data_IF_435266539622
#
_entry.id   IF_435266539622
#
_cell.length_a   1.000
_cell.length_b   1.000
_cell.length_c   1.000
_cell.angle_alpha   90.00
_cell.angle_beta   90.00
_cell.angle_gamma   90.00
#
_symmetry.space_group_name_H-M   'P 1'
#
loop_
_entity.id
_entity.type
_entity.pdbx_description
1 polymer ?
#
# COMPACT_ATOMS: atom_id res chain seq x y z
N UNK A 1 1.52 -3.34 3.42
CA UNK A 1 1.82 -3.61 4.74
C UNK A 1 3.17 -4.19 4.95
N UNK A 2 4.22 -3.42 5.28
CA UNK A 2 5.31 -3.88 5.71
C UNK A 2 5.92 -4.20 5.95
N UNK A 3 5.51 -5.73 7.08
CA UNK A 3 5.93 -6.52 8.37
C UNK A 3 5.88 -8.08 8.33
N UNK A 4 6.66 -8.40 8.92
CA UNK A 4 7.09 -10.18 8.70
C UNK A 4 5.95 -10.65 9.80
N UNK A 5 4.48 -10.29 9.02
CA UNK A 5 3.62 -10.96 10.05
C UNK A 5 3.09 -12.68 9.58
N UNK A 6 2.65 -13.17 10.88
CA UNK A 6 1.92 -14.15 10.52
C UNK A 6 0.82 -14.84 9.56
N UNK A 7 0.76 -15.25 8.80
CA UNK A 7 -0.49 -16.08 8.04
C UNK A 7 -1.69 -15.25 8.30
N UNK A 8 -2.44 -14.65 7.51
CA UNK A 8 -3.42 -14.34 6.95
C UNK A 8 -4.68 -15.24 6.62
N UNK A 9 -5.39 -16.08 7.00
CA UNK A 9 -6.31 -17.23 5.82
C UNK A 9 -7.60 -16.29 5.47
N UNK A 10 -7.59 -15.17 5.57
CA UNK A 10 -9.01 -14.10 5.23
C UNK A 10 -9.05 -14.91 3.88
N UNK A 11 -10.43 -15.04 3.17
CA UNK A 11 -10.76 -14.86 1.99
C UNK A 11 -12.16 -14.43 1.73
N UNK A 12 -12.41 -13.79 1.22
CA UNK A 12 -13.69 -13.20 1.28
C UNK A 12 -14.29 -13.80 0.46
N UNK A 13 -14.25 -14.26 -0.77
CA UNK A 13 -14.84 -15.16 -1.69
C UNK A 13 -15.63 -16.49 -0.38
N UNK A 14 -15.06 -16.75 0.39
CA UNK A 14 -15.52 -17.85 1.53
C UNK A 14 -16.53 -17.90 2.18
N UNK A 15 -16.89 -16.09 2.33
CA UNK A 15 -17.95 -15.64 3.06
C UNK A 15 -18.13 -16.10 4.65
N UNK A 16 -17.20 -16.21 5.27
CA UNK A 16 -17.11 -16.59 7.08
C UNK A 16 -17.19 -15.60 7.38
N UNK A 17 -17.84 -16.06 8.59
CA UNK A 17 -18.76 -14.85 9.38
C UNK A 17 -17.59 -14.67 10.54
N UNK A 18 -16.84 -15.62 11.08
CA UNK A 18 -16.27 -15.54 12.64
C UNK A 18 -15.43 -16.66 12.67
N UNK A 19 -14.48 -16.75 13.10
CA UNK A 19 -13.42 -18.13 13.70
C UNK A 19 -13.92 -18.70 15.03
N UNK A 20 -13.84 -20.22 14.97
CA UNK A 20 -14.79 -20.69 16.25
C UNK A 20 -13.35 -21.81 16.71
N UNK A 21 -12.82 -21.02 18.10
CA UNK A 21 -11.53 -21.75 18.62
C UNK A 21 -12.28 -23.50 19.11
N UNK A 22 -11.69 -24.28 19.26
CA UNK A 22 -11.91 -25.55 18.84
C UNK A 22 -11.20 -26.17 21.04
N UNK A 23 -12.28 -26.78 21.81
CA UNK A 23 -11.62 -27.28 23.42
C UNK A 23 -10.52 -27.69 22.80
N UNK A 24 -9.19 -27.98 23.63
CA UNK A 24 -8.31 -28.54 23.75
C UNK A 24 -7.40 -28.67 22.27
N UNK A 25 -7.36 -27.42 21.43
CA UNK A 25 -6.90 -27.41 20.02
C UNK A 25 -5.56 -25.54 20.60
N UNK A 26 -4.51 -25.96 20.34
CA UNK A 26 -3.62 -25.11 19.89
C UNK A 26 -4.55 -23.97 19.50
N UNK A 27 -4.03 -22.49 20.38
CA UNK A 27 -4.32 -21.14 19.35
C UNK A 27 -3.57 -20.85 18.59
N UNK A 28 -3.43 -20.44 17.46
CA UNK A 28 -2.40 -19.44 16.23
C UNK A 28 -2.70 -18.19 16.61
N UNK A 29 -1.78 -17.27 15.82
CA UNK A 29 -2.20 -15.72 15.79
C UNK A 29 -2.31 -15.99 14.51
N UNK A 30 -2.55 -16.73 13.26
CA UNK A 30 -3.54 -16.82 12.40
C UNK A 30 -4.73 -16.85 12.58
N UNK A 31 -4.95 -17.47 13.35
CA UNK A 31 -6.85 -17.41 13.53
C UNK A 31 -6.98 -16.17 14.10
N UNK A 32 -6.27 -15.71 15.00
CA UNK A 32 -6.58 -14.23 15.09
C UNK A 32 -6.93 -12.87 14.35
N UNK A 33 -5.70 -13.20 13.26
CA UNK A 33 -5.85 -12.20 12.25
C UNK A 33 -6.58 -12.68 11.11
N UNK A 34 -7.18 -13.78 10.80
CA UNK A 34 -8.45 -14.57 10.08
C UNK A 34 -9.43 -13.27 10.71
N UNK A 35 -9.85 -13.72 11.61
CA UNK A 35 -10.54 -12.93 13.08
C UNK A 35 -10.68 -11.93 13.02
N UNK A 36 -9.49 -11.14 13.26
CA UNK A 36 -9.67 -9.78 12.82
C UNK A 36 -9.69 -8.85 11.07
N UNK A 37 -9.45 -9.92 9.85
CA UNK A 37 -9.89 -9.35 8.81
C UNK A 37 -11.13 -9.54 8.34
N UNK A 38 -11.91 -10.46 9.04
CA UNK A 38 -13.08 -11.02 8.84
C UNK A 38 -14.03 -9.81 8.76
N UNK A 39 -13.55 -9.31 10.42
CA UNK A 39 -14.55 -8.18 10.87
C UNK A 39 -14.25 -7.07 10.18
N UNK A 40 -13.24 -6.56 9.87
CA UNK A 40 -13.05 -5.56 9.14
C UNK A 40 -13.62 -5.55 7.49
N UNK A 41 -13.43 -6.72 6.90
CA UNK A 41 -14.20 -6.70 5.69
C UNK A 41 -15.79 -6.53 6.00
N UNK A 42 -16.38 -7.30 6.62
CA UNK A 42 -17.73 -7.68 7.38
C UNK A 42 -18.09 -5.74 7.07
N UNK A 43 -17.18 -4.78 8.21
CA UNK A 43 -17.77 -3.70 8.59
C UNK A 43 -17.51 -2.72 7.17
N UNK A 44 -16.58 -3.02 6.35
CA UNK A 44 -16.57 -1.97 4.82
C UNK A 44 -17.25 -2.22 4.35
N UNK A 45 -17.97 -3.66 4.02
CA UNK A 45 -19.28 -3.95 2.88
C UNK A 45 -20.51 -3.52 3.82
N UNK A 46 -20.99 -3.36 5.00
CA UNK A 46 -22.14 -3.08 5.38
C UNK A 46 -22.12 -1.58 5.64
N UNK A 47 -20.88 -0.97 5.70
CA UNK A 47 -20.99 0.75 5.44
C UNK A 47 -20.90 1.10 4.17
N UNK A 48 -20.63 0.12 3.16
CA UNK A 48 -20.57 0.32 1.18
C UNK A 48 -22.15 0.14 1.01
N UNK A 49 -22.38 -1.16 1.76
CA UNK A 49 -24.03 -0.73 1.27
C UNK A 49 -24.88 -0.44 2.23
N UNK A 50 -24.55 0.82 3.02
CA UNK A 50 -25.07 1.53 3.80
C UNK A 50 -25.32 2.99 2.99
N UNK A 51 -24.00 3.39 2.90
CA UNK A 51 -23.76 4.56 2.23
C UNK A 51 -23.21 4.98 1.06
N UNK A 52 -23.08 3.74 -0.09
CA UNK A 52 -22.55 3.23 -1.52
C UNK A 52 -21.06 3.24 -1.50
N UNK A 53 -20.72 3.59 -1.90
CA UNK A 53 -18.99 3.39 -2.87
C UNK A 53 -18.34 4.65 -1.97
N UNK A 54 -18.99 5.57 -1.93
CA UNK A 54 -17.77 7.07 -1.55
C UNK A 54 -18.93 8.05 -1.12
N UNK A 55 -18.70 8.25 0.76
CA UNK A 55 -19.85 9.26 0.92
C UNK A 55 -19.08 10.30 2.25
N UNK A 56 -19.23 11.34 2.33
CA UNK A 56 -18.92 12.59 2.48
C UNK A 56 -19.54 12.49 3.80
N UNK A 57 -18.71 12.89 5.46
CA UNK A 57 -19.74 12.74 6.77
C UNK A 57 -20.26 14.32 6.62
N UNK A 58 -21.33 14.23 7.56
CA UNK A 58 -21.75 15.70 8.19
C UNK A 58 -21.01 17.09 8.22
N UNK A 59 -19.80 16.60 8.67
CA UNK A 59 -18.73 17.81 9.22
C UNK A 59 -17.98 18.55 7.86
N UNK A 60 -18.45 18.14 6.72
CA UNK A 60 -18.16 18.75 5.23
C UNK A 60 -16.10 18.03 5.04
N UNK A 61 -15.62 16.73 5.87
CA UNK A 61 -14.29 16.38 5.90
C UNK A 61 -14.35 16.52 4.15
N UNK A 62 -12.62 16.70 4.16
CA UNK A 62 -12.26 17.26 2.26
C UNK A 62 -12.97 17.59 1.95
N UNK A 63 -14.38 18.65 2.11
CA UNK A 63 -14.88 19.50 0.86
C UNK A 63 -13.89 20.20 0.58
N UNK A 64 -13.07 20.53 -0.99
CA UNK A 64 -12.69 21.50 -1.36
C UNK A 64 -12.16 23.15 -1.19
N UNK A 65 -12.11 24.07 -1.07
CA UNK A 65 -12.22 25.41 -0.47
C UNK A 65 -11.26 25.79 -1.22
N UNK A 66 -11.55 27.54 -1.28
CA UNK A 66 -10.16 28.77 -1.93
C UNK A 66 -9.78 29.45 -0.55
N UNK A 67 -8.39 29.09 0.04
CA UNK A 67 -7.83 29.84 1.24
C UNK A 67 -7.63 30.81 0.67
N UNK A 68 -7.50 32.59 1.23
CA UNK A 68 -6.78 33.33 0.62
C UNK A 68 -6.76 34.04 -0.58
N UNK A 69 -7.59 32.95 -1.04
CA UNK A 69 -7.81 33.16 -2.37
C UNK A 69 -6.34 32.92 -3.80
N UNK A 70 -5.69 32.21 -2.93
CA UNK A 70 -3.84 31.80 -3.79
C UNK A 70 -3.26 29.70 -3.25
N UNK A 71 -4.53 29.34 -2.45
CA UNK A 71 -4.27 28.00 -2.39
C UNK A 71 -6.01 27.41 -2.57
N UNK A 72 -5.82 26.35 -2.84
CA UNK A 72 -6.93 25.15 -3.07
C UNK A 72 -6.49 24.74 -1.86
N UNK A 73 -7.69 24.62 -0.43
CA UNK A 73 -7.62 24.32 1.05
C UNK A 73 -8.59 22.76 0.70
N UNK A 74 -8.42 22.05 1.82
CA UNK A 74 -9.52 21.24 2.56
C UNK A 74 -9.98 21.39 3.79
N UNK A 75 -11.59 21.23 4.22
CA UNK A 75 -12.10 21.01 5.46
C UNK A 75 -11.31 20.11 5.59
N UNK A 76 -11.37 19.61 7.27
CA UNK A 76 -10.73 19.12 8.16
C UNK A 76 -12.67 18.50 9.01
N UNK A 77 -12.50 16.37 8.82
CA UNK A 77 -13.40 16.20 8.85
C UNK A 77 -13.42 14.38 8.48
N UNK A 78 -14.26 13.66 8.15
CA UNK A 78 -14.20 12.47 7.78
C UNK A 78 -14.90 12.74 6.37
N UNK A 79 -14.51 11.18 5.52
CA UNK A 79 -14.76 10.81 4.32
C UNK A 79 -14.97 9.28 4.16
N UNK A 80 -15.73 8.82 3.68
CA UNK A 80 -15.71 7.18 3.40
C UNK A 80 -15.29 6.95 1.70
N UNK A 81 -13.71 6.11 1.66
CA UNK A 81 -13.99 5.42 0.46
C UNK A 81 -13.90 4.11 0.23
N UNK A 82 -15.16 3.59 -0.49
CA UNK A 82 -15.21 1.78 -0.01
C UNK A 82 -15.37 1.35 0.53
N UNK A 83 -16.16 2.46 1.59
CA UNK A 83 -16.28 2.23 3.02
C UNK A 83 -14.56 2.22 4.07
N UNK A 84 -13.98 2.22 3.76
CA UNK A 84 -13.03 2.79 4.53
C UNK A 84 -12.95 4.16 5.14
N UNK A 85 -12.89 4.61 6.25
CA UNK A 85 -13.36 6.05 6.76
C UNK A 85 -12.01 6.86 7.13
N UNK A 86 -11.61 7.70 6.20
CA UNK A 86 -10.62 8.23 6.37
C UNK A 86 -11.20 9.34 7.03
N UNK A 87 -10.49 9.59 7.87
CA UNK A 87 -10.25 11.33 9.28
C UNK A 87 -9.33 11.69 8.79
N UNK A 88 -9.49 13.34 8.82
CA UNK A 88 -7.90 14.36 9.46
C UNK A 88 -8.07 14.15 11.19
N UNK A 89 -6.82 13.81 11.28
CA UNK A 89 -6.73 14.31 12.88
C UNK A 89 -5.24 15.14 12.69
N UNK A 90 -4.07 14.19 13.68
CA UNK A 90 -3.02 15.37 12.92
C UNK A 90 -2.15 15.57 11.80
N UNK A 91 -2.78 14.16 10.89
CA UNK A 91 -2.28 14.98 9.50
C UNK A 91 -3.33 15.45 9.04
N UNK A 92 -3.15 16.66 8.20
CA UNK A 92 -4.05 17.54 7.66
C UNK A 92 -4.04 17.58 6.11
N UNK A 93 -5.21 17.59 4.97
CA UNK A 93 -4.64 17.60 3.47
C UNK A 93 -3.76 18.35 3.48
N UNK A 94 -2.58 18.17 2.50
CA UNK A 94 -1.81 19.15 1.77
C UNK A 94 -2.24 19.97 0.91
N UNK A 95 -2.89 21.32 1.12
CA UNK A 95 -2.92 22.51 0.09
C UNK A 95 -2.55 22.50 -0.91
N UNK A 96 -3.05 23.23 -1.95
CA UNK A 96 -2.22 23.15 -3.68
C UNK A 96 -2.09 24.92 -4.32
N UNK A 97 -1.34 25.46 -4.34
CA UNK A 97 -0.85 27.01 -4.97
C UNK A 97 -2.07 26.67 -6.45
N UNK A 98 -2.71 27.49 -6.09
CA UNK A 98 -3.67 28.18 -7.00
C UNK A 98 -3.13 28.32 -8.31
N UNK A 99 -1.94 29.28 -8.48
CA UNK A 99 -1.68 29.87 -9.49
C UNK A 99 -0.91 28.57 -10.38
N UNK A 100 -0.50 26.65 -10.03
CA UNK A 100 0.23 26.25 -10.77
C UNK A 100 -1.39 25.11 -11.07
N UNK A 101 -2.55 25.90 -10.75
CA UNK A 101 -3.73 25.16 -11.15
C UNK A 101 -4.23 25.57 -12.72
N UNK A 102 -4.81 24.96 -13.61
CA UNK A 102 -4.63 25.36 -14.71
C UNK A 102 -6.14 24.71 -15.10
N UNK A 103 -7.56 25.20 -15.72
CA UNK A 103 -8.37 24.70 -16.22
C UNK A 103 -8.77 23.49 -15.36
N UNK A 104 -9.83 23.01 -15.55
CA UNK A 104 -10.71 21.25 -15.21
C UNK A 104 -10.04 20.65 -14.37
N UNK A 105 -9.96 20.38 -13.19
CA UNK A 105 -9.38 19.72 -11.90
C UNK A 105 -10.33 18.63 -11.65
N UNK A 106 -9.62 16.88 -11.67
CA UNK A 106 -9.87 16.05 -11.04
C UNK A 106 -9.27 15.74 -9.21
N UNK A 107 -10.51 15.93 -8.42
CA UNK A 107 -9.79 15.99 -7.30
C UNK A 107 -10.07 14.41 -6.87
N UNK A 108 -9.35 14.06 -6.39
CA UNK A 108 -9.77 12.63 -5.51
C UNK A 108 -8.93 12.17 -4.54
N UNK A 109 -9.73 11.29 -3.59
CA UNK A 109 -8.76 10.66 -2.39
C UNK A 109 -8.41 9.57 -2.68
N UNK A 110 -7.03 9.70 -2.40
CA UNK A 110 -6.22 7.91 -2.20
C UNK A 110 -6.69 7.73 -0.80
N UNK A 111 -7.10 6.59 -0.71
CA UNK A 111 -7.29 5.60 0.92
C UNK A 111 -6.68 4.13 0.97
N UNK A 112 -5.98 3.94 1.81
CA UNK A 112 -5.80 2.63 2.23
C UNK A 112 -4.92 2.02 3.60
N UNK A 113 -4.78 0.98 3.54
CA UNK A 113 -4.56 0.73 5.02
C UNK A 113 -2.78 0.94 4.93
N UNK A 114 -2.37 1.48 6.45
CA UNK A 114 -0.82 1.45 6.01
C UNK A 114 -0.58 1.02 7.66
N UNK A 115 0.71 0.09 7.76
CA UNK A 115 0.85 -0.65 8.64
C UNK A 115 1.87 0.30 9.17
N UNK A 116 1.83 0.04 10.53
CA UNK A 116 2.08 1.15 11.96
C UNK A 116 2.74 0.69 12.60
N UNK A 117 4.54 0.76 12.83
CA UNK A 117 5.26 -0.39 13.50
C UNK A 117 5.80 0.71 14.47
N UNK A 118 6.92 0.36 15.50
CA UNK A 118 7.28 0.67 16.33
C UNK A 118 8.59 2.06 16.01
N UNK A 119 8.80 1.78 14.88
CA UNK A 119 9.54 2.91 14.05
C UNK A 119 8.92 4.03 14.01
N UNK A 120 7.71 4.09 13.54
CA UNK A 120 6.67 5.03 13.29
C UNK A 120 6.13 5.41 14.24
N UNK A 121 5.50 4.55 15.18
CA UNK A 121 4.83 4.98 16.86
C UNK A 121 5.44 4.05 17.75
N UNK A 122 6.89 4.96 18.63
CA UNK A 122 7.34 3.96 19.59
C UNK A 122 5.96 3.92 20.90
N UNK A 123 5.16 4.22 20.88
CA UNK A 123 3.94 4.27 21.66
C UNK A 123 3.57 2.50 21.87
N UNK A 124 3.75 1.51 20.78
CA UNK A 124 3.71 0.76 20.58
C UNK A 124 4.69 -0.32 21.02
N UNK A 125 5.24 -0.28 22.18
CA UNK A 125 6.36 -0.74 22.56
C UNK A 125 5.77 -0.93 24.11
N UNK A 126 5.79 -2.31 24.16
CA UNK A 126 5.72 -2.13 26.15
C UNK A 126 6.79 -2.62 26.90
N UNK A 127 6.97 -1.21 27.36
CA UNK A 127 8.15 -0.99 28.65
C UNK A 127 8.32 -2.31 29.34
N UNK A 128 7.50 -2.64 29.63
CA UNK A 128 7.27 -4.07 30.77
C UNK A 128 8.34 -5.57 29.81
N UNK A 129 7.70 -5.51 28.95
CA UNK A 129 8.55 -6.11 28.03
C UNK A 129 10.20 -5.98 27.50
N UNK A 130 10.96 -5.59 27.72
CA UNK A 130 12.08 -4.77 27.54
C UNK A 130 11.72 -4.12 26.15
N UNK A 131 10.83 -3.47 26.08
CA UNK A 131 10.85 -2.43 24.61
C UNK A 131 11.22 -3.40 23.39
N UNK A 132 9.86 -4.79 23.51
CA UNK A 132 10.21 -5.58 22.41
C UNK A 132 8.78 -5.20 21.47
N UNK A 133 8.84 -5.37 20.29
CA UNK A 133 7.08 -5.17 19.27
C UNK A 133 6.78 -6.57 19.51
N UNK A 134 5.42 -6.29 19.91
CA UNK A 134 4.62 -7.23 19.77
C UNK A 134 3.60 -7.72 18.54
N UNK A 135 3.45 -6.72 18.21
CA UNK A 135 2.08 -6.73 16.90
C UNK A 135 2.13 -5.19 16.43
N UNK A 136 2.05 -5.18 15.38
CA UNK A 136 1.82 -4.02 14.44
C UNK A 136 0.69 -3.66 14.47
N UNK A 137 0.27 -2.40 13.84
CA UNK A 137 -1.34 -1.77 13.89
C UNK A 137 -1.44 -1.69 12.24
N UNK A 138 -2.40 -1.93 11.92
CA UNK A 138 -3.19 -0.69 10.75
C UNK A 138 -4.08 0.03 10.77
N UNK A 139 -3.71 1.72 10.06
CA UNK A 139 -4.43 2.47 10.16
C UNK A 139 -4.90 2.80 8.77
N UNK A 140 -5.94 3.49 9.08
CA UNK A 140 -6.52 3.83 6.97
C UNK A 140 -5.59 5.18 7.00
N UNK A 141 -4.80 5.22 6.51
CA UNK A 141 -4.02 6.85 5.92
C UNK A 141 -4.98 7.16 4.23
N UNK A 142 -4.38 8.60 4.16
CA UNK A 142 -5.23 9.08 2.58
C UNK A 142 -3.90 10.23 2.37
N UNK A 143 -4.05 10.50 1.11
CA UNK A 143 -3.93 11.36 0.33
C UNK A 143 -4.82 12.07 -0.53
N UNK A 144 -4.97 13.63 -0.54
CA UNK A 144 -5.59 14.41 -1.55
C UNK A 144 -4.60 14.19 -2.34
N UNK A 145 -5.46 13.95 -3.87
CA UNK A 145 -4.54 14.01 -5.37
C UNK A 145 -4.97 14.76 -6.45
N UNK A 146 -4.53 15.25 -7.10
CA UNK A 146 -5.17 15.96 -7.75
C UNK A 146 -4.68 16.37 -9.47
N UNK A 147 -5.17 15.94 -10.25
CA UNK A 147 -4.99 15.24 -11.77
C UNK A 147 -5.54 16.21 -12.38
N UNK A 148 -4.86 17.17 -13.42
CA UNK A 148 -5.49 18.22 -14.37
C UNK A 148 -6.03 17.59 -15.45
N UNK A 149 -6.98 17.76 -15.79
CA UNK A 149 -7.89 16.73 -16.78
C UNK A 149 -8.39 18.17 -18.08
N UNK A 150 -8.39 17.00 -18.81
CA UNK A 150 -8.70 18.22 -20.80
C UNK A 150 -10.06 18.27 -20.25
N UNK A 151 -10.46 19.84 -20.77
CA UNK A 151 -12.37 19.79 -20.91
C UNK A 151 -12.40 18.99 -21.67
N UNK A 152 -13.69 18.40 -21.36
CA UNK A 152 -14.39 17.44 -22.44
C UNK A 152 -14.72 17.99 -23.35
N UNK A 153 -14.72 17.50 -24.61
CA UNK A 153 -15.34 18.24 -26.03
C UNK A 153 -17.05 17.90 -25.33
N UNK A 154 -17.86 18.70 -26.24
CA UNK A 154 -19.28 18.73 -26.19
C UNK A 154 -19.54 17.71 -26.55
N UNK A 155 -18.90 16.68 -26.98
CA UNK A 155 -19.76 15.44 -27.80
C UNK A 155 -19.22 14.50 -26.65
N UNK A 156 -18.36 14.69 -25.56
CA UNK A 156 -17.94 13.77 -24.40
C UNK A 156 -18.54 13.75 -23.32
N UNK A 157 -19.38 15.17 -23.14
CA UNK A 157 -20.68 15.73 -22.25
C UNK A 157 -21.46 14.60 -22.45
N UNK A 158 -21.56 13.25 -21.66
CA UNK A 158 -22.62 12.65 -20.93
C UNK A 158 -23.28 13.67 -20.17
N UNK A 159 -24.71 13.47 -20.01
CA UNK A 159 -25.35 14.62 -18.78
C UNK A 159 -24.34 14.23 -17.44
N UNK A 160 -23.90 15.50 -17.24
CA UNK A 160 -23.51 15.95 -15.64
C UNK A 160 -24.26 15.41 -14.62
N UNK A 161 -24.31 14.19 -14.05
CA UNK A 161 -25.33 13.86 -12.87
C UNK A 161 -25.12 15.32 -12.32
N UNK A 162 -25.89 16.51 -12.29
CA UNK A 162 -26.59 17.01 -10.77
C UNK A 162 -27.55 16.25 -10.08
N UNK A 163 -27.00 16.05 -9.11
CA UNK A 163 -27.76 14.68 -8.14
C UNK A 163 -29.33 15.11 -8.24
N UNK A 164 -29.85 14.63 -9.01
CA UNK A 164 -31.23 14.99 -8.79
C UNK A 164 -32.15 13.04 -8.83
N UNK A 165 -31.59 12.40 -8.74
CA UNK A 165 -31.92 11.30 -8.74
C UNK A 165 -30.88 9.97 -7.39
N UNK A 166 -31.40 9.87 -5.88
CA UNK A 166 -30.79 8.97 -5.57
C UNK A 166 -30.51 7.43 -5.78
N UNK A 167 -31.71 7.53 -6.72
CA UNK A 167 -31.44 5.92 -6.76
C UNK A 167 -30.64 5.35 -8.56
N UNK A 168 -30.27 6.49 -8.82
CA UNK A 168 -29.09 6.21 -10.04
C UNK A 168 -27.86 6.59 -10.00
N UNK A 169 -27.19 5.91 -8.82
CA UNK A 169 -25.67 6.21 -8.35
C UNK A 169 -24.41 5.38 -9.18
N UNK A 170 -25.06 4.56 -10.41
CA UNK A 170 -23.87 3.90 -11.42
C UNK A 170 -23.28 4.43 -12.57
N UNK A 171 -23.74 5.44 -12.77
CA UNK A 171 -23.31 6.23 -13.87
C UNK A 171 -21.72 7.55 -13.47
N UNK A 172 -20.64 7.20 -12.80
CA UNK A 172 -19.60 7.98 -13.35
C UNK A 172 -19.74 8.97 -14.72
N UNK A 173 -20.10 10.29 -14.28
CA UNK A 173 -19.88 11.13 -15.16
C UNK A 173 -18.48 11.19 -16.62
N UNK A 174 -17.90 10.91 -16.07
CA UNK A 174 -16.40 10.94 -16.33
C UNK A 174 -15.76 9.86 -16.81
N UNK A 175 -17.06 8.41 -17.20
CA UNK A 175 -16.93 7.10 -17.92
C UNK A 175 -16.48 7.15 -19.43
N UNK A 176 -16.88 8.64 -20.13
CA UNK A 176 -16.35 9.27 -21.30
C UNK A 176 -14.60 9.62 -21.54
N UNK A 177 -14.14 9.88 -20.10
CA UNK A 177 -12.80 10.68 -20.06
C UNK A 177 -11.93 9.23 -19.69
N UNK A 178 -12.05 8.24 -19.65
CA UNK A 178 -11.13 7.19 -19.16
C UNK A 178 -10.76 7.34 -17.60
N UNK A 179 -11.62 8.02 -17.03
CA UNK A 179 -11.26 8.24 -15.64
C UNK A 179 -11.58 7.25 -14.59
N UNK A 180 -12.55 6.51 -14.89
CA UNK A 180 -13.72 5.41 -14.36
C UNK A 180 -13.90 4.22 -14.85
N UNK A 181 -12.93 4.00 -15.44
CA UNK A 181 -13.20 2.62 -16.14
C UNK A 181 -11.66 1.89 -14.94
N UNK A 182 -12.27 1.47 -13.48
CA UNK A 182 -11.54 1.03 -12.88
C UNK A 182 -10.85 -0.48 -13.83
N UNK A 183 -9.95 -0.71 -14.30
CA UNK A 183 -9.03 -1.91 -14.87
C UNK A 183 -8.79 -2.68 -13.85
N UNK A 184 -9.73 -3.15 -12.74
CA UNK A 184 -9.50 -4.02 -12.04
C UNK A 184 -8.37 -5.10 -12.36
N UNK A 185 -7.16 -4.48 -12.30
CA UNK A 185 -6.13 -5.95 -12.90
C UNK A 185 -5.54 -5.99 -11.61
N UNK A 186 -6.01 -7.29 -11.70
CA UNK A 186 -5.58 -8.53 -10.83
C UNK A 186 -4.43 -9.05 -11.01
N UNK A 187 -3.17 -8.73 -10.10
CA UNK A 187 -2.08 -9.96 -10.10
C UNK A 187 -2.58 -10.99 -9.65
N UNK A 188 -2.07 -11.97 -10.43
CA UNK A 188 -2.38 -13.84 -10.08
C UNK A 188 -0.92 -14.12 -10.19
N UNK A 189 -0.63 -15.14 -8.99
CA UNK A 189 0.60 -15.51 -8.91
C UNK A 189 -0.03 -17.43 -9.33
N UNK A 190 0.83 -18.12 -10.16
CA UNK A 190 0.34 -19.25 -10.75
C UNK A 190 2.08 -19.67 -10.00
N UNK A 191 1.84 -21.12 -9.38
CA UNK A 191 3.01 -22.38 -9.26
C UNK A 191 3.47 -22.33 -10.86
N UNK A 192 4.25 -22.17 -11.69
CA UNK A 192 4.36 -22.85 -12.47
C UNK A 192 4.61 -24.45 -11.67
N UNK A 193 3.71 -25.31 -13.11
CA UNK A 193 4.02 -27.10 -12.90
C UNK A 193 5.01 -27.45 -12.82
N UNK A 194 5.46 -28.23 -11.64
CA UNK A 194 6.95 -28.69 -11.94
C UNK A 194 7.18 -29.92 -13.02
N UNK A 195 8.01 -29.93 -13.25
CA UNK A 195 8.22 -31.05 -13.87
C UNK A 195 8.39 -31.97 -13.50
N UNK A 196 7.59 -33.23 -12.98
CA UNK A 196 7.96 -34.53 -12.50
C UNK A 196 9.25 -34.97 -12.73
N UNK A 197 10.23 -34.86 -11.39
CA UNK A 197 11.44 -35.53 -11.66
C UNK A 197 11.02 -36.48 -12.42
N UNK A 198 12.52 -37.16 -12.97
CA UNK A 198 12.12 -38.38 -13.75
C UNK A 198 12.60 -39.18 -12.61
N UNK A 199 12.18 -40.57 -12.53
CA UNK A 199 11.73 -41.93 -11.74
C UNK A 199 13.73 -42.15 -11.75
N UNK A 200 14.32 -41.80 -10.56
CA UNK A 200 15.33 -42.05 -10.15
C UNK A 200 16.50 -40.88 -9.81
N UNK A 201 15.71 -40.01 -9.93
CA UNK A 201 16.91 -38.74 -10.20
C UNK A 201 16.48 -38.24 -8.32
N UNK A 202 18.38 -38.32 -8.15
CA UNK A 202 18.69 -37.89 -6.93
C UNK A 202 17.89 -36.92 -6.21
N UNK A 203 17.20 -35.97 -7.14
CA UNK A 203 16.24 -35.43 -6.30
C UNK A 203 14.51 -35.11 -6.15
N UNK A 204 14.49 -36.74 -6.19
CA UNK A 204 13.18 -37.44 -6.57
C UNK A 204 12.84 -37.29 -4.64
N UNK A 205 12.69 -36.47 -3.87
CA UNK A 205 12.05 -35.88 -2.73
C UNK A 205 10.37 -36.68 -2.53
N UNK A 206 10.49 -38.12 -2.98
CA UNK A 206 9.39 -38.26 -2.78
C UNK A 206 9.41 -38.80 -1.28
N UNK A 207 8.56 -38.18 -0.59
CA UNK A 207 8.61 -38.42 1.15
C UNK A 207 8.95 -37.61 2.04
N UNK A 208 9.58 -35.94 1.95
CA UNK A 208 10.05 -35.54 2.90
C UNK A 208 9.88 -33.75 2.63
N UNK A 209 9.28 -33.59 1.65
CA UNK A 209 9.45 -31.83 1.52
C UNK A 209 7.77 -31.51 1.49
N UNK A 210 7.24 -31.16 2.55
CA UNK A 210 6.12 -30.66 3.07
C UNK A 210 6.67 -28.88 3.27
N UNK A 211 8.09 -28.75 2.76
CA UNK A 211 7.88 -27.13 2.63
C UNK A 211 7.51 -26.75 1.14
N UNK A 212 7.22 -27.36 -0.01
CA UNK A 212 6.80 -27.31 -1.27
C UNK A 212 5.07 -26.90 -1.25
N UNK A 213 4.66 -26.30 -0.30
CA UNK A 213 2.93 -26.18 -0.02
C UNK A 213 3.28 -24.20 0.11
N UNK A 214 2.54 -23.86 -1.20
CA UNK A 214 1.94 -22.41 -1.41
C UNK A 214 1.28 -22.03 -0.27
N UNK A 215 1.17 -22.94 0.98
CA UNK A 215 0.03 -22.48 2.19
C UNK A 215 1.10 -21.69 3.49
N UNK A 216 2.53 -22.02 3.09
CA UNK A 216 3.21 -21.67 4.41
C UNK A 216 4.55 -20.10 3.77
N UNK A 217 4.34 -19.93 2.53
CA UNK A 217 4.87 -18.91 1.92
C UNK A 217 4.62 -17.62 1.91
N UNK A 218 4.84 -16.51 2.63
CA UNK A 218 3.84 -14.88 2.77
C UNK A 218 4.33 -14.44 1.66
N UNK A 219 4.51 -14.43 0.77
CA UNK A 219 5.43 -13.26 -0.66
C UNK A 219 4.72 -12.14 -0.39
N UNK A 220 5.38 -11.01 -0.50
CA UNK A 220 5.34 -9.56 -1.06
C UNK A 220 5.43 -9.49 -2.17
N UNK A 221 4.71 -8.58 -2.70
CA UNK A 221 4.77 -8.04 -4.28
C UNK A 221 4.62 -6.77 -4.37
N UNK A 222 5.76 -6.28 -4.88
CA UNK A 222 5.19 -3.99 -4.86
C UNK A 222 5.42 -4.21 -6.01
N UNK A 223 4.14 -3.12 -6.95
CA UNK A 223 4.33 -2.58 -8.49
C UNK A 223 5.10 -1.57 -8.16
N UNK A 224 6.22 -0.98 -8.82
CA UNK A 224 6.83 0.08 -8.96
C UNK A 224 6.72 0.65 -10.05
N UNK A 225 6.27 -0.12 -11.13
CA UNK A 225 5.75 0.56 -12.44
C UNK A 225 4.79 -0.14 -13.21
N UNK A 226 3.44 0.28 -13.38
CA UNK A 226 2.83 -0.52 -14.31
C UNK A 226 3.12 -0.19 -15.78
N UNK A 227 3.52 -1.50 -16.21
CA UNK A 227 4.20 -1.43 -17.62
C UNK A 227 3.38 -1.71 -18.85
N UNK A 228 3.21 -1.03 -20.34
CA UNK A 228 2.41 -0.67 -21.21
C UNK A 228 1.55 -2.23 -21.41
N UNK A 229 0.16 -2.13 -21.55
CA UNK A 229 -0.22 -3.56 -21.56
C UNK A 229 0.27 -4.91 -22.81
N UNK A 230 0.66 -5.60 -22.17
CA UNK A 230 1.04 -6.78 -23.83
C UNK A 230 0.26 -6.88 -24.36
N UNK A 231 -0.03 -6.94 -25.51
CA UNK A 231 -0.64 -7.35 -26.18
C UNK A 231 0.00 -9.14 -26.91
N UNK A 232 -1.03 -10.01 -26.42
CA UNK A 232 -1.12 -11.45 -26.84
C UNK A 232 -0.17 -11.41 -28.00
N UNK A 233 -0.52 -10.85 -29.31
CA UNK A 233 0.06 -10.75 -30.48
C UNK A 233 2.00 -10.40 -30.71
N UNK A 234 2.43 -10.19 -29.73
CA UNK A 234 3.97 -10.10 -29.75
C UNK A 234 4.88 -10.66 -29.00
N UNK A 235 5.82 -11.67 -29.69
CA UNK A 235 6.78 -12.66 -29.50
C UNK A 235 7.73 -11.87 -28.76
N UNK A 236 7.67 -10.63 -28.75
CA UNK A 236 9.29 -9.83 -27.82
C UNK A 236 8.31 -9.60 -26.62
N UNK A 237 8.37 -9.33 -25.50
CA UNK A 237 8.76 -8.17 -24.32
C UNK A 237 9.28 -6.90 -24.73
N UNK A 238 8.40 -6.01 -24.32
CA UNK A 238 8.74 -4.52 -24.56
C UNK A 238 9.85 -4.11 -23.29
N UNK A 239 10.93 -4.43 -23.18
CA UNK A 239 11.99 -4.07 -22.20
C UNK A 239 12.15 -2.77 -22.17
N UNK A 240 11.45 -1.60 -22.65
CA UNK A 240 11.62 0.14 -22.46
C UNK A 240 9.56 -0.08 -22.23
N UNK A 241 9.26 -0.11 -20.86
CA UNK A 241 7.79 0.23 -20.67
C UNK A 241 7.37 -1.50 -20.09
N UNK A 242 8.49 -2.24 -19.73
CA UNK A 242 8.07 -3.54 -18.71
C UNK A 242 7.38 -2.80 -17.35
N UNK A 243 6.55 -3.47 -17.21
CA UNK A 243 6.04 -3.78 -15.69
C UNK A 243 7.37 -4.00 -14.81
N UNK A 244 7.77 -3.02 -13.77
CA UNK A 244 8.66 -3.31 -12.83
C UNK A 244 7.87 -3.52 -11.44
N UNK A 245 8.42 -4.96 -10.83
CA UNK A 245 7.95 -5.45 -9.56
C UNK A 245 9.06 -5.40 -8.96
N UNK A 246 8.88 -5.33 -7.35
CA UNK A 246 10.06 -5.83 -6.38
C UNK A 246 9.15 -7.40 -5.69
N UNK A 247 9.50 -8.26 -5.36
CA UNK A 247 9.52 -9.12 -4.31
C UNK A 247 10.04 -9.68 -3.24
N UNK A 248 9.89 -10.24 -2.48
CA UNK A 248 10.22 -11.01 -1.19
C UNK A 248 9.23 -11.92 -0.61
N UNK A 249 10.35 -13.20 -0.34
CA UNK A 249 9.63 -14.25 0.57
C UNK A 249 9.29 -13.94 1.66
N UNK A 250 10.19 -13.20 2.58
CA UNK A 250 9.51 -12.60 3.72
C UNK A 250 8.78 -11.96 3.90
N UNK A 251 7.64 -11.53 4.55
CA UNK A 251 6.07 -11.17 4.69
C UNK A 251 6.76 -9.34 4.56
N UNK A 252 7.68 -9.71 5.13
CA UNK A 252 8.42 -7.96 5.58
C UNK A 252 9.30 -7.62 5.18
N UNK A 253 9.96 -6.66 4.90
CA UNK A 253 10.84 -5.82 4.44
C UNK A 253 12.09 -5.26 5.36
N UNK A 254 13.18 -5.54 5.39
CA UNK A 254 13.42 -4.80 6.87
C UNK A 254 13.49 -3.31 6.81
N UNK A 255 13.00 -2.66 8.13
CA UNK A 255 12.99 -1.27 7.98
C UNK A 255 13.91 -0.72 9.19
N UNK A 256 14.89 0.36 8.70
CA UNK A 256 15.49 1.44 9.45
C UNK A 256 15.71 2.81 9.40
N UNK A 257 15.29 3.10 10.51
CA UNK A 257 15.44 4.69 10.76
C UNK A 257 16.64 5.09 10.26
N UNK A 258 16.42 6.44 9.59
CA UNK A 258 17.11 7.04 8.42
C UNK A 258 17.86 8.54 9.98
N UNK A 259 18.85 8.30 9.91
CA UNK A 259 19.72 9.35 11.27
C UNK A 259 20.12 10.47 9.95
N UNK A 260 21.23 10.17 9.02
CA UNK A 260 21.79 10.93 8.16
C UNK A 260 21.88 10.63 6.40
N UNK A 261 22.31 11.11 6.31
CA UNK A 261 22.34 11.09 4.66
C UNK A 261 24.05 12.18 4.27
N UNK A 262 24.94 11.00 3.52
CA UNK A 262 26.06 11.64 3.42
C UNK A 262 26.25 11.30 2.00
N UNK A 263 25.94 12.09 1.25
CA UNK A 263 26.28 11.73 -0.42
C UNK A 263 25.87 10.14 -1.15
N UNK A 264 26.51 9.01 -0.70
CA UNK A 264 26.35 7.66 -0.91
C UNK A 264 25.99 6.78 0.02
N UNK A 265 26.07 7.04 1.63
CA UNK A 265 26.03 6.91 2.62
C UNK A 265 24.69 7.33 3.22
N UNK A 266 23.81 5.92 3.67
CA UNK A 266 22.91 6.09 5.13
C UNK A 266 23.54 6.07 6.15
N UNK A 267 23.23 6.57 7.26
CA UNK A 267 23.35 6.77 8.29
C UNK A 267 22.10 6.35 9.01
N UNK A 268 22.25 4.72 9.47
CA UNK A 268 21.13 4.26 9.81
C UNK A 268 21.11 3.73 11.63
N UNK A 269 19.81 4.22 12.05
CA UNK A 269 19.56 3.31 13.37
C UNK A 269 19.55 1.97 13.30
N UNK A 270 20.58 0.90 13.78
CA UNK A 270 20.61 -0.09 14.42
C UNK A 270 19.71 -0.89 15.33
N UNK A 271 19.44 -0.09 16.19
CA UNK A 271 18.94 -0.23 17.84
C UNK A 271 17.36 -0.86 18.06
N UNK A 272 16.81 -1.06 16.44
CA UNK A 272 15.09 -1.49 16.43
C UNK A 272 15.38 -1.91 15.08
N UNK A 273 15.95 -3.34 14.63
CA UNK A 273 16.09 -4.27 13.16
C UNK A 273 14.43 -4.94 13.49
N UNK A 274 13.34 -4.84 12.72
CA UNK A 274 12.43 -5.28 12.24
C UNK A 274 12.52 -6.60 11.47
N UNK A 275 13.86 -7.10 11.06
CA UNK A 275 14.42 -8.42 10.06
C UNK A 275 15.19 -9.41 10.60
N UNK A 276 14.85 -10.47 10.44
CA UNK A 276 15.24 -11.83 10.67
C UNK A 276 16.69 -11.98 9.81
N UNK A 277 16.95 -10.97 9.19
CA UNK A 277 18.07 -11.08 8.30
C UNK A 277 19.08 -9.35 7.72
N UNK A 278 20.30 -9.76 7.97
CA UNK A 278 20.94 -8.83 8.23
C UNK A 278 21.17 -8.19 6.81
N UNK A 279 21.10 -6.86 6.54
CA UNK A 279 21.33 -6.21 4.53
C UNK A 279 22.68 -6.65 4.30
N UNK A 280 22.73 -6.85 2.70
CA UNK A 280 23.42 -7.48 2.14
C UNK A 280 23.91 -7.13 1.13
N UNK A 281 25.02 -7.26 0.91
CA UNK A 281 25.56 -6.39 -0.62
C UNK A 281 24.28 -6.59 -1.69
N UNK A 282 23.77 -6.40 -2.47
CA UNK A 282 23.00 -5.88 -3.84
C UNK A 282 21.63 -5.94 -3.26
N UNK A 283 20.99 -5.85 -2.21
CA UNK A 283 19.85 -5.64 -1.43
C UNK A 283 19.14 -3.85 -2.13
N UNK A 284 18.00 -4.18 -2.29
CA UNK A 284 17.16 -2.81 -2.77
C UNK A 284 16.69 -2.27 -1.50
N UNK A 285 16.76 -0.60 -1.87
CA UNK A 285 16.41 -0.17 -0.66
C UNK A 285 15.44 0.63 -1.02
N UNK A 286 14.09 1.26 -0.58
CA UNK A 286 13.36 2.47 -0.37
C UNK A 286 13.33 3.01 0.18
N UNK A 287 13.64 4.26 0.27
CA UNK A 287 13.78 5.34 1.43
C UNK A 287 12.19 6.18 0.87
N UNK A 288 11.68 6.07 2.35
CA UNK A 288 10.40 6.58 2.29
C UNK A 288 9.88 7.35 3.54
N UNK A 289 8.81 8.24 3.86
CA UNK A 289 8.41 8.95 4.71
C UNK A 289 8.08 8.73 5.49
N UNK A 290 7.78 9.15 6.99
CA UNK A 290 6.99 8.35 7.76
C UNK A 290 5.47 8.42 7.92
N UNK A 291 5.03 9.49 7.33
CA UNK A 291 3.75 10.38 7.10
C UNK A 291 3.11 9.35 6.59
N UNK A 292 3.78 8.60 5.50
CA UNK A 292 3.08 7.82 4.52
C UNK A 292 2.51 8.51 3.45
N UNK A 293 2.85 10.14 3.19
CA UNK A 293 2.24 10.98 2.31
C UNK A 293 2.94 10.76 0.79
N UNK A 294 4.01 9.60 0.94
CA UNK A 294 4.51 9.06 -0.13
C UNK A 294 4.38 7.74 -0.55
N UNK A 295 3.55 6.97 0.36
CA UNK A 295 3.60 5.52 0.21
C UNK A 295 3.13 4.39 -1.20
N UNK A 296 2.40 5.86 -2.32
CA UNK A 296 1.86 5.57 -3.37
C UNK A 296 2.32 6.27 -4.36
N UNK A 297 4.05 7.04 -4.07
CA UNK A 297 4.91 7.41 -5.33
C UNK A 297 6.07 6.17 -5.33
N UNK A 298 5.77 6.06 -6.87
CA UNK A 298 7.15 5.21 -7.11
C UNK A 298 8.32 5.91 -7.47
N UNK A 299 8.92 5.42 -6.31
CA UNK A 299 10.14 6.29 -5.77
C UNK A 299 11.60 5.24 -6.07
N UNK A 300 12.34 5.78 -6.72
CA UNK A 300 13.75 4.89 -7.08
C UNK A 300 14.28 3.95 -5.81
N UNK A 301 14.22 3.01 -6.73
CA UNK A 301 14.88 2.00 -5.39
C UNK A 301 16.45 2.14 -6.02
N UNK A 302 17.68 1.85 -4.81
CA UNK A 302 18.91 2.07 -4.47
C UNK A 302 18.92 0.61 -4.04
N UNK A 303 20.56 0.09 -4.78
CA UNK A 303 21.35 -0.96 -4.36
C UNK A 303 21.75 -0.88 -3.31
N UNK A 304 22.03 -1.48 -2.76
CA UNK A 304 23.50 -1.53 -1.34
C UNK A 304 24.77 -2.07 -2.04
N UNK A 305 25.81 -0.91 -1.78
CA UNK A 305 27.68 -1.86 -1.94
C UNK A 305 27.71 -2.31 -1.14
N UNK A 306 27.35 -2.17 0.07
CA UNK A 306 27.99 -2.45 1.46
C UNK A 306 27.37 -2.05 2.73
N UNK A 307 27.90 -2.06 4.16
CA UNK A 307 26.89 -2.41 5.34
C UNK A 307 28.13 -2.38 6.35
N UNK A 308 28.17 -1.40 6.95
CA UNK A 308 29.38 -1.31 8.15
C UNK A 308 28.55 -0.59 9.24
N UNK A 309 28.87 -1.68 10.24
CA UNK A 309 28.83 -0.56 11.64
C UNK A 309 26.88 0.36 11.86
N UNK A 310 25.99 0.35 11.03
CA UNK A 310 24.62 1.34 10.89
C UNK A 310 25.06 2.48 10.12
N UNK A 311 26.06 1.79 8.89
CA UNK A 311 26.43 3.08 7.39
C UNK A 311 26.41 1.98 6.60
N UNK A 312 25.02 2.22 5.81
CA UNK A 312 24.67 1.38 4.52
C UNK A 312 25.28 2.55 3.44
N UNK A 313 26.05 1.64 2.19
CA UNK A 313 26.91 2.14 1.09
C UNK A 313 26.06 1.90 0.34
N UNK A 314 25.41 3.01 -0.42
CA UNK A 314 24.75 3.17 -1.88
C UNK A 314 25.55 3.01 -2.99
N UNK A 315 24.74 2.16 -3.76
CA UNK A 315 25.07 2.53 -5.48
C UNK A 315 25.12 4.06 -6.13
N UNK A 316 24.39 5.01 -5.63
CA UNK A 316 24.12 5.99 -6.38
C UNK A 316 24.00 7.42 -4.99
N UNK A 317 24.72 7.99 -4.79
CA UNK A 317 23.98 9.54 -4.00
C UNK A 317 22.68 9.30 -4.40
N UNK A 318 21.56 9.46 -3.43
CA UNK A 318 20.14 9.90 -2.93
C UNK A 318 19.83 11.23 -2.65
N UNK A 319 19.20 12.20 -3.45
CA UNK A 319 19.12 12.98 -3.30
C UNK A 319 17.23 12.62 -2.45
N UNK A 320 16.75 12.68 -1.26
CA UNK A 320 15.56 12.92 -1.24
C UNK A 320 14.78 13.71 -1.95
N UNK A 321 13.79 13.80 -2.41
CA UNK A 321 12.61 15.03 -2.16
C UNK A 321 11.70 14.52 -0.59
N UNK A 322 12.23 15.47 0.06
CA UNK A 322 11.77 15.59 1.35
C UNK A 322 10.72 16.64 1.43
N UNK A 323 8.99 16.34 1.20
CA UNK A 323 8.42 17.33 1.18
C UNK A 323 8.26 17.22 2.94
N UNK A 324 8.99 17.95 3.67
CA UNK A 324 8.68 18.35 5.11
C UNK A 324 9.22 17.04 6.14
N UNK A 325 10.09 17.32 7.33
CA UNK A 325 10.74 16.27 8.63
C UNK A 325 9.18 15.66 8.92
N UNK A 326 9.44 14.39 8.78
CA UNK A 326 10.66 13.36 10.01
C UNK A 326 11.86 12.60 9.35
N UNK A 327 12.15 11.38 9.83
CA UNK A 327 13.15 10.93 9.72
C UNK A 327 12.56 9.53 8.80
N UNK A 328 13.32 9.96 7.57
CA UNK A 328 13.32 8.91 6.82
C UNK A 328 13.50 7.23 7.20
N UNK A 329 12.54 6.24 6.27
CA UNK A 329 12.77 5.04 6.47
C UNK A 329 12.89 4.24 5.23
N UNK A 330 14.10 3.39 5.45
CA UNK A 330 14.77 3.08 4.55
C UNK A 330 13.93 0.90 4.66
#
# INVERSE_FOLDING_TARGET
>A
MYGDFSRDSFDSSKLYNRVLMQQGRPLTDADWNEQASIIADREWRLIKSLLGANHGTFDDGFAPHVEGGTSLSFCLGSYYVDGLRCETGEKKPDAYPLDSLNGPLLLFLDAWEQSVNPIMDPALLDPALGSNDTAWRSRVTWQVKLKQVKEPKPEDKGPIPVVADPNKICACPYAAVGVCKPDQRVLEIRRAPSALPQPGSPCDLSTSDRSSSLEEAVYRIEVHRMGVPFTINSTAYPVDGAMRFKWTKENGAAVYPVKDTVGTSLVVDNSRFVSRLPLQPDDRLELRDQTGRSANQNRALVGVTGYERGRIELSKAFVPQLDETPPLVV
#
